data_IF_327356098976
#
_entry.id   IF_327356098976
#
_cell.length_a   1.000
_cell.length_b   1.000
_cell.length_c   1.000
_cell.angle_alpha   90.00
_cell.angle_beta   90.00
_cell.angle_gamma   90.00
#
_symmetry.space_group_name_H-M   'P 1'
#
loop_
_entity.id
_entity.type
_entity.pdbx_description
1 polymer ?
#
# COMPACT_ATOMS: atom_id res chain seq x y z
N UNK A 1 15.13 -22.72 23.17
CA UNK A 1 14.54 -21.85 23.95
C UNK A 1 13.29 -21.37 23.00
N UNK A 2 11.67 -22.14 22.84
CA UNK A 2 10.87 -21.23 21.92
C UNK A 2 10.55 -20.00 22.79
N UNK A 3 11.04 -18.74 21.85
CA UNK A 3 10.19 -17.63 22.02
C UNK A 3 8.97 -17.49 22.01
N UNK A 4 8.42 -17.23 22.79
CA UNK A 4 6.87 -16.76 22.63
C UNK A 4 6.27 -15.63 22.34
N UNK A 5 5.71 -16.01 20.78
CA UNK A 5 5.21 -14.99 19.88
C UNK A 5 4.56 -13.82 21.30
N UNK A 6 4.87 -12.86 21.56
CA UNK A 6 4.02 -11.70 21.99
C UNK A 6 3.42 -11.26 20.72
N UNK A 7 1.83 -11.80 20.85
CA UNK A 7 0.49 -11.96 19.96
C UNK A 7 0.26 -9.87 20.15
N UNK A 8 1.05 -9.18 19.66
CA UNK A 8 0.55 -8.09 19.39
C UNK A 8 -1.07 -8.05 19.29
N UNK A 9 -1.85 -7.15 19.04
CA UNK A 9 -3.35 -6.68 18.38
C UNK A 9 -3.15 -5.83 17.05
N UNK A 10 -2.21 -5.93 16.32
CA UNK A 10 -2.49 -5.39 15.22
C UNK A 10 -3.48 -5.41 14.37
N UNK A 11 -4.12 -4.61 13.95
CA UNK A 11 -5.82 -4.35 13.15
C UNK A 11 -5.28 -4.21 11.70
N UNK A 12 -6.41 -4.75 10.65
CA UNK A 12 -6.04 -4.90 9.78
C UNK A 12 -7.12 -3.13 9.36
N UNK A 13 -6.78 -2.62 8.46
CA UNK A 13 -6.89 -1.06 8.05
C UNK A 13 -8.64 -0.92 8.08
N UNK A 14 -9.02 -1.51 7.44
CA UNK A 14 -10.63 -1.95 7.09
C UNK A 14 -11.70 -2.11 8.21
N UNK A 15 -10.54 -3.24 9.49
CA UNK A 15 -11.09 -3.04 10.60
C UNK A 15 -11.02 -1.44 11.51
N UNK A 16 -9.92 -1.04 11.44
CA UNK A 16 -9.58 -0.02 12.42
C UNK A 16 -10.62 1.27 11.74
N UNK A 17 -10.26 1.40 10.50
CA UNK A 17 -11.41 2.17 9.85
C UNK A 17 -12.10 2.16 8.93
N UNK A 18 -13.61 1.85 9.99
CA UNK A 18 -14.61 0.98 9.55
C UNK A 18 -15.89 1.58 8.10
N UNK A 19 -15.19 2.91 8.68
CA UNK A 19 -15.49 4.05 7.36
C UNK A 19 -14.67 3.74 5.83
N UNK A 20 -14.02 2.92 5.71
CA UNK A 20 -13.27 2.85 4.86
C UNK A 20 -13.33 1.54 4.19
N UNK A 21 -14.16 0.64 4.83
CA UNK A 21 -14.05 -1.24 4.39
C UNK A 21 -14.83 -1.39 2.99
N UNK A 22 -15.73 -0.58 2.66
CA UNK A 22 -16.46 -0.72 1.73
C UNK A 22 -15.59 -0.07 -0.02
N UNK A 23 -14.83 0.75 0.50
CA UNK A 23 -13.89 1.77 -0.49
C UNK A 23 -12.56 2.38 0.21
N UNK A 24 -11.13 1.43 -0.08
CA UNK A 24 -10.24 1.58 0.34
C UNK A 24 -9.30 2.73 -0.16
N UNK A 25 -10.18 3.50 -1.21
CA UNK A 25 -9.75 4.84 -1.58
C UNK A 25 -10.28 6.00 -0.95
N UNK A 26 -11.15 5.37 0.01
CA UNK A 26 -11.29 6.89 1.37
C UNK A 26 -9.76 6.89 2.32
N UNK A 27 -9.05 5.56 2.36
CA UNK A 27 -8.26 5.73 3.32
C UNK A 27 -7.22 7.06 2.82
N UNK A 28 -6.83 8.46 4.07
CA UNK A 28 -5.94 9.44 3.74
C UNK A 28 -4.97 8.90 4.34
N UNK A 29 -3.90 9.60 3.26
CA UNK A 29 -2.41 8.72 3.52
C UNK A 29 -1.73 10.37 4.06
N UNK A 30 -1.13 10.17 5.07
CA UNK A 30 -0.04 11.48 5.47
C UNK A 30 1.33 10.63 4.92
N UNK A 31 1.53 11.19 3.62
CA UNK A 31 2.97 10.65 3.01
C UNK A 31 4.39 11.68 3.56
N UNK A 32 5.44 10.47 3.58
CA UNK A 32 6.57 10.98 3.93
C UNK A 32 6.36 11.73 5.04
N UNK A 33 6.19 11.63 6.43
CA UNK A 33 6.07 12.10 7.49
C UNK A 33 7.40 12.26 8.18
N UNK A 34 8.33 12.46 7.77
CA UNK A 34 9.56 12.37 8.10
C UNK A 34 10.45 13.45 9.22
N UNK A 35 9.78 14.34 9.41
CA UNK A 35 10.05 15.22 10.31
C UNK A 35 8.86 15.51 11.22
N UNK A 36 9.76 16.29 12.82
CA UNK A 36 8.77 16.65 13.89
C UNK A 36 7.78 17.26 13.18
N UNK A 37 7.64 18.25 12.56
CA UNK A 37 6.54 19.35 12.43
C UNK A 37 5.69 18.78 11.34
N UNK A 38 5.90 17.87 10.34
CA UNK A 38 4.98 17.28 9.67
C UNK A 38 4.31 15.74 10.60
N UNK A 39 4.70 15.43 11.21
CA UNK A 39 4.37 14.03 12.34
C UNK A 39 3.30 15.04 13.32
N UNK A 40 3.86 16.01 13.73
CA UNK A 40 2.44 16.97 14.48
C UNK A 40 1.39 17.32 14.03
N UNK A 41 1.87 17.60 12.66
CA UNK A 41 0.87 18.30 11.62
C UNK A 41 -0.22 16.88 11.26
N UNK A 42 -0.05 15.72 10.90
CA UNK A 42 -0.56 14.99 10.08
C UNK A 42 -1.12 14.00 12.03
N UNK A 43 -0.56 14.18 12.79
CA UNK A 43 -1.18 13.31 13.77
C UNK A 43 -2.34 14.21 14.12
N UNK A 44 -2.28 15.72 14.39
CA UNK A 44 -3.56 16.98 14.50
C UNK A 44 -4.52 17.02 13.41
N UNK A 45 -4.07 16.31 12.37
CA UNK A 45 -5.41 16.61 11.53
C UNK A 45 -6.24 15.24 11.73
N UNK A 46 -7.78 15.67 11.97
CA UNK A 46 -8.52 14.50 12.04
C UNK A 46 -8.87 13.45 10.95
N UNK A 47 -8.74 14.09 9.50
CA UNK A 47 -8.80 12.98 8.38
C UNK A 47 -7.70 12.39 8.10
N UNK A 48 -6.76 12.51 8.35
CA UNK A 48 -5.41 11.88 8.30
C UNK A 48 -5.29 10.37 8.88
N UNK A 49 -5.17 9.15 8.19
CA UNK A 49 -5.73 7.65 8.50
C UNK A 49 -4.23 6.91 9.06
N UNK A 50 -3.41 6.68 7.95
CA UNK A 50 -2.14 6.03 7.81
C UNK A 50 -1.29 7.28 7.85
N UNK A 51 -0.12 6.95 8.26
CA UNK A 51 1.02 7.84 8.54
C UNK A 51 1.81 6.87 7.92
N UNK A 52 2.90 7.48 6.63
CA UNK A 52 3.78 6.62 5.82
C UNK A 52 5.19 7.62 6.27
N UNK A 53 6.05 6.95 6.58
CA UNK A 53 7.59 7.28 6.66
C UNK A 53 8.69 6.66 6.03
N UNK A 54 9.61 6.81 5.74
CA UNK A 54 10.84 6.43 5.07
C UNK A 54 11.78 6.07 6.64
N UNK A 55 12.17 5.24 6.22
CA UNK A 55 13.33 4.46 7.31
C UNK A 55 14.53 4.33 6.99
N UNK A 56 15.30 5.21 7.45
CA UNK A 56 16.99 5.27 6.85
C UNK A 56 18.27 5.04 8.38
N UNK A 57 19.11 4.68 8.11
CA UNK A 57 20.55 4.54 9.06
C UNK A 57 20.92 5.98 8.52
N UNK A 58 20.25 6.59 10.22
CA UNK A 58 21.49 7.88 10.40
C UNK A 58 21.55 8.26 11.87
N UNK A 59 21.73 9.44 11.85
CA UNK A 59 21.60 10.28 13.33
C UNK A 59 20.67 11.53 13.45
N UNK A 60 20.23 11.69 14.77
CA UNK A 60 19.71 12.86 14.89
C UNK A 60 20.70 14.25 14.56
N UNK A 61 20.36 15.11 14.14
CA UNK A 61 20.83 16.60 13.72
C UNK A 61 21.51 16.73 14.95
N UNK A 62 21.35 16.64 16.23
CA UNK A 62 22.13 16.82 17.56
C UNK A 62 23.28 15.97 17.42
N UNK A 63 23.36 14.91 17.01
CA UNK A 63 24.50 13.95 17.73
C UNK A 63 25.64 14.32 16.92
N UNK A 64 26.66 14.24 17.35
CA UNK A 64 27.77 14.22 16.42
C UNK A 64 28.66 12.72 15.68
N UNK A 65 29.32 12.91 15.13
CA UNK A 65 29.85 11.95 14.20
C UNK A 65 30.14 10.65 15.12
N UNK A 66 30.35 10.91 15.83
CA UNK A 66 31.18 9.46 17.11
C UNK A 66 29.93 8.82 17.58
N UNK A 67 28.96 9.47 17.48
CA UNK A 67 27.55 8.96 18.36
C UNK A 67 27.08 7.90 17.15
N UNK A 68 25.97 6.45 17.27
CA UNK A 68 25.79 5.72 17.44
C UNK A 68 24.86 5.85 15.97
N UNK A 69 24.59 5.02 14.80
CA UNK A 69 23.53 4.84 13.66
C UNK A 69 22.58 4.50 14.27
N UNK A 70 21.70 5.16 13.94
CA UNK A 70 19.80 4.78 14.49
C UNK A 70 18.94 4.53 13.21
N UNK A 71 18.08 3.90 13.87
CA UNK A 71 16.84 4.16 12.03
C UNK A 71 16.23 5.76 12.71
N UNK A 72 16.59 6.44 11.76
CA UNK A 72 15.88 7.71 11.74
C UNK A 72 14.88 7.48 10.40
N UNK A 73 13.81 8.62 10.99
CA UNK A 73 12.51 9.10 9.82
C UNK A 73 13.32 10.27 8.85
N UNK A 74 13.77 9.34 7.41
CA UNK A 74 14.56 10.05 6.42
C UNK A 74 14.63 9.53 5.37
N UNK A 75 14.10 10.27 3.95
CA UNK A 75 14.20 9.68 2.84
C UNK A 75 15.93 9.89 2.14
N UNK A 76 16.30 9.03 1.44
CA UNK A 76 17.66 9.32 0.95
C UNK A 76 17.70 10.28 -0.55
N UNK A 77 18.52 10.88 -0.04
CA UNK A 77 20.23 10.40 0.57
C UNK A 77 20.55 11.39 1.74
N UNK A 78 18.92 11.66 2.83
CA UNK A 78 19.24 12.15 3.68
C UNK A 78 19.62 10.99 4.82
N UNK A 79 21.05 11.56 5.87
CA UNK A 79 21.41 10.41 6.49
C UNK A 79 21.04 11.72 7.78
N UNK A 80 20.69 12.53 7.92
CA UNK A 80 20.29 12.93 9.39
C UNK A 80 18.84 13.21 9.51
N UNK A 81 18.29 13.68 10.81
CA UNK A 81 16.82 14.26 10.77
C UNK A 81 16.66 14.51 12.09
N UNK A 82 15.47 15.20 12.26
CA UNK A 82 15.43 15.68 13.53
C UNK A 82 14.32 14.74 14.21
N UNK A 83 13.78 13.26 13.76
CA UNK A 83 13.11 12.48 13.96
C UNK A 83 13.49 11.13 14.12
N UNK A 84 13.79 10.53 14.99
CA UNK A 84 13.67 8.87 15.34
C UNK A 84 12.93 8.25 15.07
N UNK A 85 13.07 6.98 14.32
CA UNK A 85 12.26 5.49 14.39
C UNK A 85 11.29 6.03 15.87
N UNK A 86 12.19 5.40 16.78
CA UNK A 86 11.84 5.61 18.62
C UNK A 86 10.50 6.44 18.70
N UNK A 87 10.90 8.13 18.54
CA UNK A 87 10.53 8.81 18.58
C UNK A 87 8.86 9.00 17.75
N UNK A 88 9.33 8.80 16.46
CA UNK A 88 8.32 8.58 15.66
C UNK A 88 7.02 7.66 15.79
N UNK A 89 7.61 6.52 16.42
CA UNK A 89 6.31 5.45 16.85
C UNK A 89 5.32 5.80 17.95
N UNK A 90 6.53 6.23 19.00
CA UNK A 90 6.37 6.76 20.45
C UNK A 90 4.90 7.70 20.33
N UNK A 91 5.19 8.54 19.01
CA UNK A 91 4.41 9.75 18.96
C UNK A 91 3.00 9.36 18.19
N UNK A 92 3.17 8.31 17.73
CA UNK A 92 1.67 7.17 17.18
C UNK A 92 0.68 6.50 17.99
N UNK A 93 1.74 6.00 18.68
CA UNK A 93 1.68 5.68 20.04
C UNK A 93 0.60 6.28 21.27
N UNK A 94 0.95 7.67 21.30
CA UNK A 94 0.47 8.44 22.42
C UNK A 94 -0.56 9.30 21.64
N UNK A 95 -0.85 9.58 20.74
CA UNK A 95 -1.68 9.53 19.34
C UNK A 95 -2.45 8.54 19.63
N UNK A 96 -2.63 7.64 19.46
CA UNK A 96 -3.83 6.48 19.32
C UNK A 96 -4.35 5.92 20.90
N UNK A 97 -2.90 6.60 21.87
CA UNK A 97 -3.97 5.85 23.13
C UNK A 97 -4.68 7.55 23.79
N UNK A 98 -4.41 8.57 23.16
CA UNK A 98 -5.47 9.47 23.27
C UNK A 98 -6.44 9.48 22.07
N UNK A 99 -6.63 8.98 21.38
CA UNK A 99 -8.23 8.71 20.55
C UNK A 99 -8.11 9.12 18.92
N UNK A 100 -6.78 9.40 18.93
CA UNK A 100 -7.15 9.86 17.39
C UNK A 100 -7.05 9.11 16.21
N UNK A 101 -6.39 7.65 16.09
CA UNK A 101 -6.75 6.95 15.38
C UNK A 101 -6.13 6.61 14.29
N UNK A 102 -4.68 6.49 14.47
CA UNK A 102 -3.70 6.35 13.48
C UNK A 102 -2.85 5.09 13.08
N UNK A 103 -3.13 4.63 11.58
CA UNK A 103 -2.35 3.58 11.38
C UNK A 103 -0.64 4.09 11.43
N UNK A 104 0.26 3.23 10.58
CA UNK A 104 1.43 3.44 10.73
C UNK A 104 2.17 2.61 9.37
N UNK A 105 2.77 3.22 7.96
CA UNK A 105 3.58 2.36 7.49
C UNK A 105 4.91 3.23 7.26
N UNK A 106 5.95 2.26 7.19
CA UNK A 106 7.54 2.33 7.65
C UNK A 106 7.64 1.76 6.47
N UNK A 107 8.93 2.99 5.44
CA UNK A 107 8.98 2.56 4.90
C UNK A 107 10.89 2.70 4.70
N UNK A 108 10.89 1.39 4.74
CA UNK A 108 12.92 0.79 4.82
C UNK A 108 13.84 0.85 3.94
N UNK A 109 14.23 1.84 3.83
CA UNK A 109 15.35 2.37 2.51
C UNK A 109 16.94 1.57 2.99
N UNK A 110 16.93 1.25 3.82
CA UNK A 110 18.07 0.43 3.98
C UNK A 110 18.23 -0.83 5.36
N UNK A 111 18.70 -2.01 4.49
CA UNK A 111 18.45 -2.76 5.47
C UNK A 111 19.38 -3.18 6.59
N UNK A 112 20.31 -2.40 6.96
CA UNK A 112 21.15 -2.14 7.89
C UNK A 112 20.89 -1.90 9.05
N UNK A 113 19.07 -1.15 9.14
CA UNK A 113 18.71 -0.82 10.24
C UNK A 113 17.65 -1.49 10.84
N UNK A 114 16.86 -2.02 9.71
CA UNK A 114 15.78 -3.40 9.96
C UNK A 114 15.66 -3.67 11.20
N UNK A 115 16.97 -4.94 11.70
CA UNK A 115 16.95 -5.61 12.48
C UNK A 115 16.51 -4.96 13.95
N UNK A 116 17.32 -3.79 13.84
CA UNK A 116 17.64 -2.85 14.98
C UNK A 116 15.70 -2.29 15.32
N UNK A 117 15.07 -1.56 14.23
CA UNK A 117 13.95 -1.32 13.96
C UNK A 117 12.79 -2.11 14.43
N UNK A 118 12.92 -3.27 14.31
CA UNK A 118 11.81 -4.31 14.07
C UNK A 118 12.13 -4.57 16.13
N UNK A 119 13.22 -4.82 16.31
CA UNK A 119 13.50 -4.81 17.85
C UNK A 119 13.02 -3.75 18.71
N UNK A 120 13.29 -2.79 18.25
CA UNK A 120 12.66 -1.73 18.73
C UNK A 120 11.19 -1.24 18.63
N UNK A 121 10.39 -1.65 17.99
CA UNK A 121 9.27 -2.19 17.65
C UNK A 121 8.41 -2.75 18.84
N UNK A 122 9.08 -4.16 18.45
CA UNK A 122 8.92 -5.39 19.54
C UNK A 122 8.70 -4.72 21.45
N UNK A 123 9.73 -3.70 21.44
CA UNK A 123 10.18 -3.66 22.92
C UNK A 123 8.36 -2.78 22.68
N UNK A 124 7.77 -2.45 21.81
CA UNK A 124 6.38 -2.06 21.95
C UNK A 124 5.21 -2.67 21.53
N UNK A 125 5.44 -3.81 21.20
CA UNK A 125 4.13 -4.60 20.54
C UNK A 125 2.67 -4.66 21.32
N UNK A 126 2.71 -4.32 22.77
CA UNK A 126 1.52 -4.18 23.51
C UNK A 126 0.78 -3.33 22.92
N UNK A 127 1.53 -2.09 22.95
CA UNK A 127 1.10 -0.76 22.31
C UNK A 127 0.75 -0.58 21.26
N UNK A 128 0.63 -1.42 20.11
CA UNK A 128 0.74 -1.34 18.93
C UNK A 128 -0.27 -2.22 18.75
N UNK A 129 -1.92 -1.61 18.55
CA UNK A 129 -2.85 -1.88 17.83
C UNK A 129 -3.80 -1.58 17.14
N UNK A 130 -2.75 -0.57 16.24
CA UNK A 130 -2.92 -0.73 14.71
C UNK A 130 -2.67 -0.71 13.85
N UNK A 131 -3.66 -0.31 12.87
CA UNK A 131 -2.72 -0.55 11.37
C UNK A 131 -0.91 -0.57 11.79
N UNK A 132 -0.27 -1.83 11.39
CA UNK A 132 0.97 -1.24 10.71
C UNK A 132 1.55 -1.76 9.70
N UNK A 133 2.21 -1.21 8.80
CA UNK A 133 3.01 -1.63 7.58
C UNK A 133 3.97 -1.78 7.72
N UNK A 134 5.21 -2.84 6.86
CA UNK A 134 6.51 -2.83 6.86
C UNK A 134 6.57 -2.71 5.61
N UNK A 135 7.30 -1.45 4.72
CA UNK A 135 7.05 -1.54 3.77
C UNK A 135 9.02 -1.56 2.98
N UNK A 136 8.94 -2.33 2.09
CA UNK A 136 10.34 -2.02 1.14
C UNK A 136 9.78 -2.61 -0.42
N UNK A 137 11.36 -1.74 -0.77
CA UNK A 137 11.27 -2.23 -2.65
C UNK A 137 12.33 -3.50 -1.93
N UNK A 138 11.95 -4.65 -3.14
CA UNK A 138 12.59 -5.75 -2.87
C UNK A 138 13.01 -6.77 -3.90
N UNK A 139 12.50 -5.98 -5.04
CA UNK A 139 12.59 -6.44 -6.34
C UNK A 139 12.95 -5.18 -7.23
N UNK A 140 13.20 -5.47 -8.45
CA UNK A 140 13.40 -4.71 -9.47
C UNK A 140 12.46 -4.25 -10.19
N UNK A 141 11.70 -3.00 -10.47
CA UNK A 141 10.81 -2.64 -11.02
C UNK A 141 11.08 -1.80 -12.61
N UNK A 142 9.85 -1.21 -13.32
CA UNK A 142 10.20 -1.00 -14.40
C UNK A 142 10.75 -0.02 -14.46
N UNK A 143 11.14 0.03 -15.91
CA UNK A 143 12.24 1.47 -16.50
C UNK A 143 13.52 1.35 -15.90
N UNK A 144 13.81 0.22 -15.16
CA UNK A 144 15.51 0.33 -15.16
C UNK A 144 15.98 0.69 -14.05
N UNK A 145 15.26 1.17 -12.86
CA UNK A 145 15.83 1.64 -11.88
C UNK A 145 17.51 2.14 -11.26
N UNK A 146 18.05 2.77 -11.25
CA UNK A 146 19.52 2.71 -10.46
C UNK A 146 19.06 2.43 -9.04
N UNK A 147 17.87 2.38 -8.49
CA UNK A 147 18.01 1.99 -7.00
C UNK A 147 18.41 0.69 -6.91
N UNK A 148 18.83 0.21 -5.83
CA UNK A 148 19.41 -1.53 -5.43
C UNK A 148 18.38 -1.49 -4.89
N UNK A 149 17.63 -2.89 -4.88
CA UNK A 149 16.30 -2.97 -3.83
C UNK A 149 16.75 -4.06 -2.61
N UNK A 150 16.49 -4.04 -1.81
CA UNK A 150 16.81 -4.50 -0.42
C UNK A 150 16.60 -6.56 -0.69
N UNK A 151 17.28 -6.67 0.53
CA UNK A 151 17.88 -8.15 0.04
C UNK A 151 16.06 -9.06 0.65
N UNK A 152 15.44 -9.15 -0.21
CA UNK A 152 14.18 -9.96 0.05
C UNK A 152 13.79 -10.93 0.54
N UNK A 153 14.98 -11.85 0.69
CA UNK A 153 14.57 -12.87 1.69
C UNK A 153 15.10 -12.32 3.31
N UNK A 154 16.36 -11.65 3.70
CA UNK A 154 16.38 -11.05 4.83
C UNK A 154 15.42 -10.03 5.14
N UNK A 155 14.82 -9.52 4.67
CA UNK A 155 13.81 -8.40 5.20
C UNK A 155 12.41 -9.19 5.37
N UNK A 156 12.27 -10.21 4.62
CA UNK A 156 10.68 -11.06 4.49
C UNK A 156 10.61 -12.17 5.77
N UNK A 157 12.37 -12.38 6.18
CA UNK A 157 12.50 -13.59 6.90
C UNK A 157 11.92 -12.76 8.03
N UNK A 158 12.61 -11.52 8.44
CA UNK A 158 12.60 -10.60 9.39
C UNK A 158 11.77 -9.89 10.11
N UNK A 159 10.80 -9.74 9.11
CA UNK A 159 9.03 -9.19 9.69
C UNK A 159 8.89 -10.09 9.54
N UNK A 160 8.72 -11.31 9.31
CA UNK A 160 7.98 -12.55 9.24
C UNK A 160 8.15 -13.14 11.16
N UNK A 161 9.04 -12.97 11.44
CA UNK A 161 9.42 -13.68 12.64
C UNK A 161 9.19 -12.45 14.23
N UNK A 162 8.99 -11.08 13.46
CA UNK A 162 9.20 -10.32 13.92
C UNK A 162 7.39 -9.51 14.44
N UNK A 163 7.12 -9.39 13.33
CA UNK A 163 5.48 -9.15 13.49
C UNK A 163 4.38 -9.83 12.41
N UNK A 164 4.47 -10.77 12.31
CA UNK A 164 3.75 -12.18 11.12
C UNK A 164 2.46 -11.81 11.29
N UNK A 165 1.67 -10.67 12.18
CA UNK A 165 0.62 -10.00 11.97
C UNK A 165 0.44 -8.50 11.39
N UNK A 166 1.55 -7.75 11.41
CA UNK A 166 1.89 -6.94 10.06
C UNK A 166 1.65 -7.09 8.77
N UNK A 167 1.37 -5.90 8.20
CA UNK A 167 0.47 -6.05 7.03
C UNK A 167 2.47 -5.57 5.82
N UNK A 168 2.75 -6.80 4.88
CA UNK A 168 4.07 -6.30 4.15
C UNK A 168 3.64 -5.32 3.02
N UNK A 169 3.98 -4.03 2.92
CA UNK A 169 3.99 -3.48 1.83
C UNK A 169 5.33 -3.52 0.74
N UNK A 170 5.19 -4.67 -0.11
CA UNK A 170 6.64 -5.23 -0.79
C UNK A 170 6.43 -4.68 -2.35
N UNK A 171 7.60 -3.85 -2.94
CA UNK A 171 7.51 -3.41 -3.73
C UNK A 171 8.58 -3.53 -4.97
N UNK A 172 9.18 -2.86 -5.66
CA UNK A 172 10.11 -3.28 -6.96
C UNK A 172 10.76 -2.02 -6.56
N UNK A 173 11.47 -1.27 -6.87
CA UNK A 173 12.58 -0.14 -6.94
C UNK A 173 11.63 0.32 -8.42
N UNK A 174 11.67 1.69 -8.37
CA UNK A 174 11.13 2.73 -9.72
C UNK A 174 12.10 4.05 -9.66
N UNK A 175 11.76 4.75 -10.83
CA UNK A 175 12.16 5.48 -11.18
C UNK A 175 10.98 6.31 -12.38
N UNK A 176 10.94 7.21 -12.41
CA UNK A 176 10.15 7.74 -13.00
C UNK A 176 10.81 9.71 -13.73
N UNK A 177 10.81 9.57 -14.88
CA UNK A 177 10.87 10.64 -15.77
C UNK A 177 10.27 11.35 -17.12
N UNK A 178 9.48 11.87 -17.01
CA UNK A 178 8.71 11.90 -18.42
C UNK A 178 9.03 12.21 -19.67
N UNK A 179 10.55 12.11 -19.95
CA UNK A 179 10.67 12.00 -21.12
C UNK A 179 10.99 10.92 -21.46
N UNK A 180 11.40 9.89 -20.92
CA UNK A 180 11.61 8.52 -21.01
C UNK A 180 11.28 7.26 -20.31
N UNK A 181 10.31 7.70 -19.61
CA UNK A 181 9.54 6.10 -19.17
C UNK A 181 8.11 6.71 -19.10
N UNK A 182 7.45 6.83 -20.00
CA UNK A 182 6.11 7.18 -20.48
C UNK A 182 5.41 6.07 -20.83
N UNK A 183 6.35 4.88 -21.52
CA UNK A 183 5.98 3.35 -21.65
C UNK A 183 6.90 2.44 -20.49
N UNK A 184 7.21 3.21 -19.28
CA UNK A 184 7.25 1.94 -17.95
C UNK A 184 5.69 0.95 -17.59
N UNK A 185 6.01 -0.39 -17.45
CA UNK A 185 5.20 -1.34 -16.76
C UNK A 185 5.55 -2.68 -15.89
N UNK A 186 4.71 -2.85 -14.82
CA UNK A 186 4.92 -3.91 -14.76
C UNK A 186 4.50 -4.76 -15.62
N UNK A 187 5.47 -5.72 -15.03
CA UNK A 187 5.47 -6.70 -16.81
C UNK A 187 4.59 -7.99 -16.03
N UNK A 188 4.05 -9.09 -16.65
CA UNK A 188 4.07 -9.98 -15.90
C UNK A 188 4.77 -11.22 -15.62
N UNK A 189 6.24 -10.97 -16.08
CA UNK A 189 7.52 -11.23 -15.45
C UNK A 189 7.83 -11.17 -14.43
N UNK A 190 7.38 -9.57 -14.04
CA UNK A 190 7.90 -8.89 -12.77
C UNK A 190 6.72 -9.31 -11.18
N UNK A 191 5.85 -9.79 -11.73
CA UNK A 191 4.30 -10.17 -10.44
C UNK A 191 4.59 -11.63 -10.33
N UNK A 192 5.27 -12.46 -11.24
CA UNK A 192 5.32 -13.80 -11.40
C UNK A 192 6.86 -13.68 -10.28
N UNK A 193 7.70 -13.12 -10.39
CA UNK A 193 8.89 -12.74 -9.78
C UNK A 193 8.24 -12.50 -8.36
N UNK A 194 7.58 -11.51 -7.98
CA UNK A 194 7.16 -11.66 -6.54
C UNK A 194 6.30 -12.95 -6.31
N UNK A 195 5.54 -13.20 -7.08
CA UNK A 195 4.64 -14.36 -6.59
C UNK A 195 5.62 -15.13 -5.84
N UNK A 196 6.52 -15.62 -6.95
CA UNK A 196 7.89 -16.75 -6.43
C UNK A 196 8.93 -16.17 -5.17
N UNK A 197 8.94 -14.98 -4.73
CA UNK A 197 9.81 -14.79 -4.03
C UNK A 197 9.05 -14.65 -2.74
N UNK A 198 7.59 -14.53 -2.39
CA UNK A 198 6.77 -14.40 -1.54
C UNK A 198 6.94 -16.45 -1.35
N UNK A 199 6.33 -17.09 -1.88
CA UNK A 199 6.43 -18.43 -1.98
C UNK A 199 7.72 -19.51 -1.36
N UNK A 200 8.68 -18.93 -2.10
CA UNK A 200 10.34 -19.33 -1.27
C UNK A 200 10.38 -18.61 0.16
N UNK A 201 9.92 -17.78 0.10
CA UNK A 201 9.73 -16.80 2.28
C UNK A 201 8.46 -17.68 2.43
N UNK A 202 8.05 -18.43 2.39
CA UNK A 202 6.92 -19.05 3.37
C UNK A 202 5.83 -18.30 3.81
N UNK A 203 5.46 -16.72 3.25
CA UNK A 203 4.72 -15.69 3.32
C UNK A 203 3.37 -15.63 3.11
N UNK A 204 2.85 -15.65 5.20
CA UNK A 204 1.78 -16.01 5.40
C UNK A 204 0.45 -14.69 5.88
N UNK A 205 1.17 -13.69 6.04
CA UNK A 205 0.99 -12.78 6.21
C UNK A 205 0.21 -11.48 5.03
N UNK A 206 -0.70 -10.74 6.07
CA UNK A 206 -1.23 -10.12 4.55
C UNK A 206 -0.52 -9.35 4.17
N UNK A 207 -0.67 -8.48 2.69
CA UNK A 207 0.38 -8.17 2.05
C UNK A 207 -0.23 -7.32 0.89
N UNK A 208 0.68 -5.89 0.82
CA UNK A 208 -0.40 -5.53 -0.16
C UNK A 208 1.23 -4.64 -1.12
N UNK A 209 0.96 -4.34 -2.16
CA UNK A 209 1.68 -3.92 -3.54
C UNK A 209 1.64 -2.52 -3.55
N UNK A 210 3.16 -1.83 -3.21
CA UNK A 210 2.98 -0.69 -3.79
C UNK A 210 3.69 -0.30 -5.29
N UNK A 211 2.55 0.33 -6.03
CA UNK A 211 2.42 0.40 -7.35
C UNK A 211 2.25 1.65 -7.72
N UNK A 212 3.64 2.29 -7.99
CA UNK A 212 3.51 3.50 -8.93
C UNK A 212 2.50 4.33 -10.02
N UNK A 213 1.91 5.16 -9.81
CA UNK A 213 0.53 5.49 -10.22
C UNK A 213 0.89 5.66 -11.99
N UNK A 214 2.15 6.04 -12.36
CA UNK A 214 2.64 6.64 -13.55
C UNK A 214 2.52 5.22 -14.44
N UNK A 215 2.55 3.96 -14.20
CA UNK A 215 2.45 2.34 -14.75
C UNK A 215 1.90 2.32 -14.64
N UNK A 216 0.10 2.49 -14.05
CA UNK A 216 -0.80 2.18 -13.80
C UNK A 216 -1.25 1.43 -15.54
N UNK A 217 -1.65 2.09 -16.07
CA UNK A 217 -2.14 2.43 -17.38
C UNK A 217 -1.77 1.48 -18.26
N UNK A 218 -0.01 1.04 -18.10
CA UNK A 218 0.05 -0.02 -18.93
C UNK A 218 0.45 -1.17 -18.52
N UNK A 219 0.10 -1.79 -16.59
CA UNK A 219 0.02 -2.71 -16.49
C UNK A 219 -1.17 -3.48 -15.74
N UNK A 220 -2.49 -2.50 -16.07
CA UNK A 220 -3.61 -3.24 -16.04
C UNK A 220 -3.96 -5.06 -16.00
N UNK A 221 -3.39 -5.51 -17.02
CA UNK A 221 -3.36 -7.17 -16.61
C UNK A 221 -2.64 -7.49 -15.90
N UNK A 222 -1.10 -7.12 -15.85
CA UNK A 222 -0.17 -7.71 -14.91
C UNK A 222 -0.76 -7.40 -13.32
N UNK A 223 -1.15 -6.11 -13.10
CA UNK A 223 -1.42 -5.94 -11.40
C UNK A 223 -2.86 -6.72 -11.07
N UNK A 224 -3.42 -6.93 -12.54
CA UNK A 224 -5.13 -7.72 -12.30
C UNK A 224 -5.15 -9.78 -11.74
N UNK A 225 -3.88 -10.12 -12.71
CA UNK A 225 -3.25 -10.96 -12.41
C UNK A 225 -2.48 -11.23 -10.48
N UNK A 226 -1.63 -10.16 -10.55
CA UNK A 226 -1.12 -10.23 -9.05
C UNK A 226 -2.12 -10.33 -8.15
N UNK A 227 -3.16 -9.52 -7.87
CA UNK A 227 -4.65 -9.98 -7.48
C UNK A 227 -5.06 -11.16 -7.05
N UNK A 228 -5.43 -11.94 -8.44
CA UNK A 228 -6.20 -12.96 -8.53
C UNK A 228 -5.53 -14.12 -7.89
N UNK A 229 -4.12 -13.89 -8.13
CA UNK A 229 -3.38 -14.97 -7.78
C UNK A 229 -2.38 -14.63 -6.53
N UNK A 230 -2.43 -14.38 -5.71
CA UNK A 230 -1.78 -13.94 -4.34
C UNK A 230 -2.62 -13.72 -3.19
N UNK A 231 -3.26 -14.92 -2.56
CA UNK A 231 -4.67 -14.48 -1.61
C UNK A 231 -4.07 -13.29 -0.88
N UNK A 232 -5.41 -12.62 -0.04
CA UNK A 232 -5.58 -12.20 0.56
C UNK A 232 -4.48 -10.58 1.01
N UNK A 233 -4.31 -10.48 -0.70
CA UNK A 233 -3.45 -9.40 -0.98
C UNK A 233 -4.42 -8.13 -1.55
N UNK A 234 -3.75 -6.87 -1.44
CA UNK A 234 -4.02 -5.41 -1.50
C UNK A 234 -3.21 -4.82 -2.64
N UNK A 235 -3.61 -3.41 -3.36
CA UNK A 235 -2.73 -2.79 -4.56
C UNK A 235 -2.54 -1.69 -3.56
N UNK A 236 -1.35 -0.85 -3.82
CA UNK A 236 -1.01 0.41 -3.04
C UNK A 236 -0.51 1.43 -3.46
N UNK A 237 -1.46 1.99 -4.54
CA UNK A 237 -1.32 2.80 -5.28
C UNK A 237 -0.66 4.22 -5.20
N UNK A 238 0.57 4.54 -5.43
CA UNK A 238 1.30 5.93 -4.61
C UNK A 238 1.68 6.82 -5.94
N UNK A 239 2.48 7.75 -5.88
CA UNK A 239 2.91 9.00 -6.79
C UNK A 239 3.38 10.20 -6.28
N UNK A 240 4.26 10.59 -6.98
CA UNK A 240 5.12 11.84 -6.72
C UNK A 240 4.47 12.97 -7.40
N UNK A 241 4.37 14.36 -6.45
CA UNK A 241 3.74 15.71 -7.33
C UNK A 241 4.41 15.58 -8.89
N UNK A 242 5.66 15.03 -9.14
CA UNK A 242 6.30 15.25 -10.10
C UNK A 242 5.78 13.97 -11.76
N UNK A 243 5.06 12.92 -11.25
CA UNK A 243 4.78 12.08 -12.01
C UNK A 243 3.21 12.26 -13.18
N UNK A 244 3.66 12.32 -13.80
CA UNK A 244 2.33 11.89 -14.90
C UNK A 244 1.35 10.69 -14.76
N UNK A 245 0.47 11.08 -14.32
CA UNK A 245 -0.70 10.32 -13.95
C UNK A 245 -1.87 9.76 -14.78
N UNK A 246 -2.42 8.49 -15.38
CA UNK A 246 -3.36 8.33 -16.20
C UNK A 246 -4.18 8.32 -15.04
N UNK A 247 -5.27 8.76 -15.27
CA UNK A 247 -5.99 8.78 -13.92
C UNK A 247 -7.61 7.90 -14.38
N UNK A 248 -7.83 7.96 -15.67
CA UNK A 248 -8.93 7.20 -16.09
C UNK A 248 -7.99 6.04 -15.86
N UNK A 249 -7.06 5.43 -15.88
CA UNK A 249 -6.13 3.65 -15.66
C UNK A 249 -6.02 3.67 -14.48
N UNK A 250 -6.22 4.59 -13.35
CA UNK A 250 -6.39 4.70 -11.56
C UNK A 250 -7.80 3.79 -11.51
N UNK A 251 -9.02 4.63 -12.35
CA UNK A 251 -10.21 4.42 -11.90
C UNK A 251 -10.38 2.64 -12.73
N UNK A 252 -10.17 2.33 -13.87
CA UNK A 252 -9.78 1.18 -14.13
C UNK A 252 -9.50 -0.08 -13.39
N UNK A 253 -8.56 0.13 -13.19
CA UNK A 253 -7.77 -0.43 -12.09
C UNK A 253 -8.78 -0.57 -10.93
N UNK A 254 -9.08 0.24 -10.15
CA UNK A 254 -10.28 0.39 -8.89
C UNK A 254 -11.62 -0.83 -9.10
N UNK A 255 -12.01 -0.26 -10.71
CA UNK A 255 -13.02 -1.45 -10.99
C UNK A 255 -12.58 -2.96 -11.51
N UNK A 256 -11.00 -2.96 -12.20
CA UNK A 256 -10.99 -4.47 -12.30
C UNK A 256 -10.44 -5.25 -10.85
N UNK A 257 -9.73 -4.60 -10.00
CA UNK A 257 -9.59 -4.85 -8.64
C UNK A 257 -10.12 -5.19 -7.56
N UNK A 258 -11.46 -4.70 -7.84
CA UNK A 258 -12.58 -4.08 -6.37
C UNK A 258 -12.06 -2.97 -5.74
N UNK A 259 -13.00 -2.39 -5.17
CA UNK A 259 -12.75 -0.75 -4.63
C UNK A 259 -12.22 -1.04 -2.78
N UNK A 260 -12.73 -2.48 -2.78
CA UNK A 260 -12.06 -2.81 -1.13
C UNK A 260 -10.79 -3.70 -1.31
N UNK A 261 -10.11 -3.64 -2.56
CA UNK A 261 -8.92 -3.96 -2.42
C UNK A 261 -7.23 -2.94 -3.22
N UNK A 262 -7.77 -2.11 -3.02
CA UNK A 262 -7.14 -0.46 -3.72
C UNK A 262 -6.65 0.51 -2.87
N UNK A 263 -5.73 0.58 -2.44
CA UNK A 263 -5.38 2.17 -1.92
C UNK A 263 -4.93 3.25 -2.68
N UNK A 264 -5.04 4.37 -2.57
CA UNK A 264 -4.39 5.70 -3.27
C UNK A 264 -3.71 6.33 -2.43
N UNK A 265 -2.28 6.73 -2.48
CA UNK A 265 -1.71 7.88 -1.76
C UNK A 265 -1.22 8.83 -2.88
N UNK A 266 -2.40 9.33 -2.92
CA UNK A 266 -1.60 10.17 -4.21
C UNK A 266 -1.65 11.92 -3.80
N UNK A 267 -0.64 12.72 -4.23
CA UNK A 267 -0.40 14.02 -4.02
C UNK A 267 -1.61 14.86 -4.19
N UNK A 268 -2.29 15.89 -3.56
CA UNK A 268 -3.71 16.48 -3.37
C UNK A 268 -3.87 16.85 -4.51
N UNK A 269 -3.34 17.42 -5.86
CA UNK A 269 -3.72 17.84 -7.24
C UNK A 269 -4.32 16.39 -7.49
N UNK A 270 -3.53 15.46 -7.41
CA UNK A 270 -3.64 13.94 -7.95
C UNK A 270 -4.83 13.51 -7.68
N UNK A 271 -4.74 12.96 -6.42
CA UNK A 271 -6.13 12.75 -5.13
C UNK A 271 -7.50 13.79 -5.82
N UNK A 272 -7.66 14.86 -6.13
CA UNK A 272 -8.45 15.83 -6.25
C UNK A 272 -8.84 15.20 -8.34
N UNK A 273 -8.20 15.11 -8.83
CA UNK A 273 -8.41 14.59 -10.04
C UNK A 273 -8.78 13.49 -9.97
N UNK A 274 -8.25 12.35 -9.52
CA UNK A 274 -9.21 11.15 -9.03
C UNK A 274 -10.46 11.00 -8.87
N UNK A 275 -10.54 12.14 -7.93
CA UNK A 275 -12.22 11.72 -7.20
C UNK A 275 -13.16 12.19 -7.95
N UNK A 276 -12.71 13.38 -8.42
CA UNK A 276 -13.61 14.29 -9.82
C UNK A 276 -13.94 13.49 -10.62
N UNK A 277 -13.04 12.22 -10.97
CA UNK A 277 -13.41 11.33 -11.95
C UNK A 277 -14.43 10.37 -11.48
N UNK A 278 -13.80 9.57 -10.33
CA UNK A 278 -14.63 8.39 -9.68
C UNK A 278 -16.15 9.18 -9.36
N UNK A 279 -16.33 10.20 -8.66
CA UNK A 279 -17.57 10.80 -8.65
C UNK A 279 -18.20 11.04 -9.73
N UNK A 280 -18.07 11.35 -10.60
CA UNK A 280 -18.62 11.41 -12.27
C UNK A 280 -19.11 9.83 -12.67
N UNK A 281 -18.55 8.87 -12.57
CA UNK A 281 -18.82 7.30 -13.36
C UNK A 281 -19.82 6.63 -12.05
N UNK A 282 -19.89 7.05 -10.69
CA UNK A 282 -20.47 6.86 -10.00
C UNK A 282 -21.95 7.45 -9.87
N UNK A 283 -21.82 8.57 -10.39
CA UNK A 283 -23.42 9.44 -10.73
C UNK A 283 -23.58 8.91 -12.43
N UNK A 284 -23.27 8.22 -13.26
CA UNK A 284 -23.35 7.71 -14.45
C UNK A 284 -23.97 6.35 -14.04
N UNK A 285 -22.92 5.43 -13.51
CA UNK A 285 -23.63 4.97 -13.19
C UNK A 285 -25.09 4.90 -12.55
N UNK A 286 -25.19 5.18 -11.34
CA UNK A 286 -26.18 5.39 -10.38
C UNK A 286 -27.53 5.96 -11.68
N UNK A 287 -27.22 7.15 -12.37
CA UNK A 287 -28.45 6.93 -13.12
C UNK A 287 -28.71 6.11 -14.59
N UNK A 288 -27.90 5.73 -14.84
CA UNK A 288 -28.42 4.19 -15.90
C UNK A 288 -29.30 3.07 -14.95
N UNK A 289 -29.13 2.94 -13.51
CA UNK A 289 -29.66 2.32 -13.08
C UNK A 289 -31.24 3.05 -12.75
N UNK A 290 -30.99 4.12 -12.44
CA UNK A 290 -32.33 4.66 -12.62
C UNK A 290 -33.53 4.58 -13.44
N UNK A 291 -32.89 4.46 -14.89
CA UNK A 291 -33.34 4.76 -16.49
C UNK A 291 -33.53 3.34 -16.77
N UNK A 292 -32.95 1.94 -15.98
CA UNK A 292 -34.08 0.71 -16.40
C UNK A 292 -35.25 0.80 -15.82
N UNK A 293 -35.68 0.27 -16.74
CA UNK A 293 -37.53 -0.05 -16.33
C UNK A 293 -37.97 -0.54 -14.91
N UNK A 294 -38.58 0.38 -14.32
CA UNK A 294 -38.92 -0.82 -12.68
C UNK A 294 -40.14 -1.80 -13.09
N UNK A 295 -40.19 -2.59 -14.66
CA UNK A 295 -41.07 -3.14 -14.86
C UNK A 295 -40.82 -4.53 -15.40
N UNK A 296 -40.34 -5.65 -14.61
CA UNK A 296 -40.47 -7.10 -14.87
C UNK A 296 -40.72 -8.13 -13.54
N UNK A 297 -41.68 -7.60 -12.87
CA UNK A 297 -42.03 -8.85 -12.00
C UNK A 297 -42.46 -10.27 -12.91
N UNK A 298 -41.13 -10.90 -12.65
CA UNK A 298 -41.34 -12.42 -12.78
C UNK A 298 -40.10 -13.19 -12.38
N UNK A 299 -40.36 -13.49 -11.13
CA UNK A 299 -40.29 -14.87 -10.46
C UNK A 299 -38.96 -15.08 -9.69
N UNK A 300 -38.71 -15.19 -8.97
CA UNK A 300 -37.48 -15.70 -7.76
C UNK A 300 -37.75 -17.17 -7.74
N UNK A 301 -36.50 -17.94 -8.13
CA UNK A 301 -36.28 -18.91 -7.74
C UNK A 301 -36.19 -20.08 -8.06
N UNK A 302 -34.40 -20.66 -7.97
CA UNK A 302 -33.56 -21.78 -8.66
C UNK A 302 -32.59 -21.71 -9.69
N UNK A 303 -31.58 -21.38 -10.02
CA UNK A 303 -30.91 -22.05 -8.88
C UNK A 303 -29.44 -22.95 -9.51
N UNK A 304 -28.45 -22.70 -9.81
CA UNK A 304 -27.00 -23.60 -9.93
C UNK A 304 -26.99 -23.58 -11.58
N UNK A 305 -25.65 -23.39 -12.14
CA UNK A 305 -24.77 -24.45 -13.18
C UNK A 305 -25.04 -23.80 -14.95
N UNK A 306 -23.50 -23.51 -15.23
CA UNK A 306 -23.57 -23.49 -16.90
C UNK A 306 -23.53 -22.37 -17.55
N UNK A 307 -22.53 -22.09 -18.24
CA UNK A 307 -22.00 -22.61 -19.09
C UNK A 307 -22.32 -22.85 -20.79
N UNK A 308 -22.17 -22.54 -21.51
CA UNK A 308 -21.50 -22.64 -23.20
C UNK A 308 -22.66 -23.14 -23.81
N UNK A 309 -23.21 -22.24 -24.94
CA UNK A 309 -23.68 -22.67 -26.37
C UNK A 309 -24.04 -21.72 -26.68
N UNK A 310 -23.06 -20.61 -27.45
CA UNK A 310 -23.20 -20.22 -28.75
C UNK A 310 -23.01 -21.11 -30.52
N UNK A 311 -24.64 -21.70 -31.08
CA UNK A 311 -24.65 -22.40 -31.40
C UNK A 311 -26.42 -22.23 -32.30
N UNK A 312 -26.84 -21.21 -32.93
CA UNK A 312 -27.19 -21.86 -34.36
C UNK A 312 -28.62 -22.04 -34.28
N UNK A 313 -28.91 -21.31 -35.63
CA UNK A 313 -30.43 -21.80 -36.49
C UNK A 313 -31.45 -21.17 -35.62
N UNK A 314 -32.73 -20.39 -36.52
CA UNK A 314 -32.97 -20.13 -37.82
C UNK A 314 -33.41 -18.39 -38.29
N UNK A 315 -33.30 -17.31 -39.29
CA UNK A 315 -34.26 -17.64 -39.96
C UNK A 315 -33.50 -16.30 -41.24
N UNK A 316 -33.80 -16.60 -42.64
CA UNK A 316 -33.82 -15.45 -43.18
C UNK A 316 -34.29 -16.44 -44.66
N UNK A 317 -35.64 -15.93 -45.23
CA UNK A 317 -36.32 -16.09 -46.27
C UNK A 317 -35.40 -15.36 -47.01
#
# INVERSE_FOLDING_TARGET
MATKSVKGNIVDVADYFPEASDDLSKVIWGHAVNSKEELEKSIADAAMMMLEADVSAGRLVEQGEDDPVIPIMAHPPSTESDLSLEMWIDKVIEANQDGKKKGAKLDFKDLTIVKESLELLKSRTEQINFPLWLNADILKGPVESTAVPLDAGKFLTWCSESFPQATLSIGWTTRFTSADDEAGAYTKEMVEEMSDTLEANSIAQPITFPIRAAFVGQSLESLEWLVDNIPDCSVSVWSSPSDDIDVQALIALRENVGSDTVYFDLPEDQQKAFDEVKDRESSTSAARFQFLPQNTSAWATAGVALASALAALYLYE
#
